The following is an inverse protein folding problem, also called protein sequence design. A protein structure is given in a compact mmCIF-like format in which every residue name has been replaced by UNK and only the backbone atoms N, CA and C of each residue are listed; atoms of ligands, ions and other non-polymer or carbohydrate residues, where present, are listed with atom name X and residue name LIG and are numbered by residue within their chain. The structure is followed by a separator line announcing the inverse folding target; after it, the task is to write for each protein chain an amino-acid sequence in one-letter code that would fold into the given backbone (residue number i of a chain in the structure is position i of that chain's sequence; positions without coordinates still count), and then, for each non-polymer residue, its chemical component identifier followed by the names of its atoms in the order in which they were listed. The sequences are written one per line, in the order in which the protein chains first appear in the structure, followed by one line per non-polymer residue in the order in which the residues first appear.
data_IF_989535813141
#
_entry.id   IF_989535813141
#
_cell.length_a   1.000
_cell.length_b   1.000
_cell.length_c   1.000
_cell.angle_alpha   90.00
_cell.angle_beta   90.00
_cell.angle_gamma   90.00
#
_symmetry.space_group_name_H-M   'P 1'
#
loop_
_entity.id
_entity.type
_entity.pdbx_description
1 polymer ?
#
# COMPACT_ATOMS: atom_id res chain seq x y z
N UNK A 1 -18.84 11.82 3.83
CA UNK A 1 -17.75 11.31 3.14
C UNK A 1 -16.50 11.37 4.02
N UNK A 2 -15.47 10.25 4.54
CA UNK A 2 -14.60 10.25 5.40
C UNK A 2 -13.12 9.78 4.78
N UNK A 3 -12.21 10.62 5.00
CA UNK A 3 -10.97 10.75 4.38
C UNK A 3 -10.15 10.35 5.76
N UNK A 4 -9.18 9.25 6.05
CA UNK A 4 -8.40 9.26 6.86
C UNK A 4 -6.53 9.23 6.01
N UNK A 5 -5.78 9.90 6.63
CA UNK A 5 -4.43 10.11 6.30
C UNK A 5 -3.47 9.52 7.08
N UNK A 6 -2.81 8.81 6.99
CA UNK A 6 -1.99 7.78 7.83
C UNK A 6 -0.16 7.88 7.72
N UNK A 7 0.45 8.62 8.24
CA UNK A 7 2.39 8.50 8.11
C UNK A 7 2.53 7.41 8.18
N UNK A 8 3.02 6.88 7.38
CA UNK A 8 3.99 5.87 7.11
C UNK A 8 5.80 6.37 6.61
N UNK A 9 6.50 4.86 6.68
CA UNK A 9 7.63 5.38 5.64
C UNK A 9 7.82 3.67 5.40
N UNK A 10 8.81 3.55 3.84
CA UNK A 10 9.13 2.61 3.24
C UNK A 10 10.52 2.28 2.90
N UNK A 11 10.70 1.53 3.54
CA UNK A 11 12.50 1.03 3.15
C UNK A 11 13.31 0.96 2.15
N UNK A 12 14.03 1.70 1.94
CA UNK A 12 14.80 1.41 0.29
C UNK A 12 16.23 1.32 1.00
N UNK A 13 16.63 0.03 0.74
CA UNK A 13 17.53 -0.18 1.00
C UNK A 13 17.71 0.38 2.92
N UNK A 14 19.32 0.78 2.79
CA UNK A 14 19.38 1.76 4.25
C UNK A 14 18.66 2.94 4.97
N UNK A 15 17.30 3.52 3.75
CA UNK A 15 16.78 4.52 3.54
C UNK A 15 15.24 4.26 3.89
N UNK A 16 15.04 5.07 5.06
CA UNK A 16 13.39 5.20 5.46
C UNK A 16 12.70 6.52 4.96
N UNK A 17 12.07 5.93 3.65
CA UNK A 17 11.49 7.10 2.87
C UNK A 17 9.82 7.66 3.65
N UNK A 18 9.51 8.56 3.34
CA UNK A 18 8.51 8.75 3.84
C UNK A 18 7.13 8.59 2.71
N UNK A 19 6.13 7.91 3.57
CA UNK A 19 5.29 7.73 2.94
C UNK A 19 3.65 7.94 3.28
N UNK A 20 3.13 8.68 3.09
CA UNK A 20 1.63 9.31 3.25
C UNK A 20 0.47 8.51 2.60
N UNK A 21 -0.02 7.76 3.51
CA UNK A 21 -1.06 6.60 3.06
C UNK A 21 -2.73 7.73 3.29
N UNK A 22 -3.19 7.82 2.26
CA UNK A 22 -4.18 8.39 1.96
C UNK A 22 -5.78 7.29 2.14
N UNK A 23 -6.74 7.23 2.53
CA UNK A 23 -7.69 5.94 2.73
C UNK A 23 -8.96 7.05 2.68
N UNK A 24 -9.66 6.85 1.73
CA UNK A 24 -10.42 7.52 1.03
C UNK A 24 -11.94 6.13 0.91
N UNK A 25 -13.14 6.77 1.85
CA UNK A 25 -14.31 5.64 1.67
C UNK A 25 -15.42 6.78 1.03
N UNK A 26 -15.67 5.92 -0.01
CA UNK A 26 -17.15 6.46 -0.64
C UNK A 26 -18.35 5.72 -0.65
N UNK A 27 -19.23 5.94 -1.20
CA UNK A 27 -20.76 5.55 -0.98
C UNK A 27 -20.62 4.40 -2.46
N UNK A 28 -21.20 3.33 -2.38
CA UNK A 28 -21.34 2.61 -3.57
C UNK A 28 -21.67 0.75 -3.41
N UNK A 29 -20.98 0.27 -4.52
CA UNK A 29 -20.92 -1.57 -4.02
C UNK A 29 -18.86 -1.58 -3.84
N UNK A 30 -19.28 -1.98 -2.98
CA UNK A 30 -18.02 -3.01 -2.03
C UNK A 30 -16.88 -2.90 -3.17
N UNK A 31 -15.86 -2.27 -2.95
CA UNK A 31 -14.47 -2.37 -4.12
C UNK A 31 -13.54 -1.75 -3.45
N UNK A 32 -12.46 -2.31 -3.18
CA UNK A 32 -10.97 -1.86 -2.56
C UNK A 32 -9.92 -1.60 -4.02
N UNK A 33 -9.40 -1.00 -4.05
CA UNK A 33 -8.70 0.30 -4.99
C UNK A 33 -7.69 0.32 -3.84
N UNK A 34 -5.97 -0.26 -4.44
CA UNK A 34 -5.06 0.51 -4.24
C UNK A 34 -4.52 1.37 -5.44
N UNK A 35 -3.89 2.55 -5.23
CA UNK A 35 -2.73 3.04 -6.20
C UNK A 35 -1.73 3.22 -6.11
N UNK A 36 -0.91 3.30 -7.18
CA UNK A 36 0.47 3.22 -7.09
C UNK A 36 1.23 1.58 -6.46
N UNK A 37 0.80 0.66 -6.59
CA UNK A 37 0.85 -0.84 -6.32
C UNK A 37 0.89 -1.87 -7.60
N UNK A 38 1.78 -2.59 -7.74
CA UNK A 38 1.15 -4.01 -8.51
C UNK A 38 0.17 -4.68 -8.22
N UNK A 39 -0.12 -5.20 -9.20
CA UNK A 39 -1.39 -6.23 -8.98
C UNK A 39 -1.39 -7.47 -8.01
N UNK A 40 -0.18 -7.62 -7.56
CA UNK A 40 -0.28 -8.97 -6.77
C UNK A 40 0.08 -8.47 -5.58
N UNK A 41 0.71 -7.11 -5.38
CA UNK A 41 1.01 -6.86 -3.90
C UNK A 41 -0.33 -6.36 -3.20
N UNK A 42 -1.61 -6.00 -3.76
CA UNK A 42 -2.55 -5.28 -3.83
C UNK A 42 -3.40 -6.12 -2.97
N UNK A 43 -3.32 -7.38 -4.11
CA UNK A 43 -4.12 -8.97 -3.32
C UNK A 43 -3.71 -9.33 -2.33
N UNK A 44 -2.00 -9.49 -2.22
CA UNK A 44 -1.79 -10.41 -0.97
C UNK A 44 -2.09 -9.17 0.62
N UNK A 45 -2.12 -7.84 0.07
CA UNK A 45 -2.70 -6.76 1.31
C UNK A 45 -3.73 -6.94 1.25
N UNK A 46 -4.91 -7.25 0.35
CA UNK A 46 -6.23 -7.20 0.92
C UNK A 46 -6.76 -8.94 1.50
N UNK A 47 -5.79 -9.98 1.32
CA UNK A 47 -5.87 -10.86 2.39
C UNK A 47 -5.43 -10.63 3.69
N UNK A 48 -4.35 -10.02 3.60
CA UNK A 48 -3.57 -10.01 4.77
C UNK A 48 -5.27 -9.17 5.65
N UNK A 49 -5.62 -7.99 5.17
CA UNK A 49 -6.45 -6.77 5.58
C UNK A 49 -7.67 -8.12 6.01
N UNK A 50 -8.08 -8.36 5.32
CA UNK A 50 -9.36 -9.51 5.69
C UNK A 50 -9.44 -10.04 6.92
N UNK A 51 -7.71 -11.05 6.52
CA UNK A 51 -7.73 -11.72 7.85
C UNK A 51 -7.63 -11.64 9.31
N UNK A 52 -7.02 -9.81 9.24
CA UNK A 52 -6.47 -9.69 10.01
C UNK A 52 -8.22 -9.01 11.09
N UNK A 53 -8.93 -8.57 10.44
CA UNK A 53 -9.96 -8.37 10.34
C UNK A 53 -10.84 -8.94 11.18
N UNK A 54 -10.91 -10.13 10.31
CA UNK A 54 -11.62 -11.55 10.78
C UNK A 54 -11.09 -12.30 12.26
N UNK A 55 -9.97 -12.38 12.20
CA UNK A 55 -9.57 -12.68 13.90
C UNK A 55 -9.27 -11.52 14.84
N UNK A 56 -10.10 -10.51 14.43
CA UNK A 56 -9.96 -9.11 15.78
C UNK A 56 -11.30 -8.93 15.81
N UNK A 57 -11.73 -9.93 15.09
CA UNK A 57 -14.22 -10.09 15.11
C UNK A 57 -14.32 -8.42 14.77
N UNK A 58 -13.65 -8.28 13.61
CA UNK A 58 -13.81 -6.79 12.92
C UNK A 58 -14.41 -7.36 11.45
N UNK A 59 -16.09 -6.44 11.15
CA UNK A 59 -16.51 -6.65 9.78
C UNK A 59 -15.90 -5.97 9.09
N UNK A 60 -15.32 -6.41 7.44
CA UNK A 60 -14.94 -5.44 6.73
C UNK A 60 -16.31 -4.78 5.93
N UNK A 61 -15.47 -3.38 5.94
CA UNK A 61 -16.83 -2.43 5.59
C UNK A 61 -17.37 -2.64 3.73
N UNK A 62 -18.55 -2.86 4.09
CA UNK A 62 -19.47 -2.95 2.47
C UNK A 62 -19.18 -1.42 2.02
N UNK A 63 -18.47 -0.83 1.74
CA UNK A 63 -18.27 0.18 1.06
C UNK A 63 -17.16 0.31 0.27
N UNK A 64 -16.79 1.28 -0.73
CA UNK A 64 -16.18 1.69 -1.89
C UNK A 64 -14.91 2.59 -0.93
N UNK A 65 -13.65 1.44 -0.90
CA UNK A 65 -12.49 1.92 -0.43
C UNK A 65 -11.28 2.23 -1.47
N UNK A 66 -10.88 3.75 -1.37
CA UNK A 66 -9.78 4.09 -2.28
C UNK A 66 -8.61 4.17 -1.35
N UNK A 67 -7.30 3.71 -1.62
CA UNK A 67 -6.22 3.90 -1.33
C UNK A 67 -4.83 4.25 -1.92
N UNK A 68 -4.75 5.77 -1.57
CA UNK A 68 -3.29 6.21 -2.47
C UNK A 68 -2.48 6.13 -1.55
N UNK A 69 -1.32 6.28 -2.22
CA UNK A 69 -0.09 6.09 -1.23
C UNK A 69 1.10 6.76 -2.07
N UNK A 70 1.49 7.75 -1.73
CA UNK A 70 2.35 8.74 -1.92
C UNK A 70 3.81 9.12 -1.31
N UNK A 71 4.79 8.97 -1.94
CA UNK A 71 4.94 9.42 -2.86
C UNK A 71 4.74 8.33 -3.79
N UNK A 72 4.37 8.31 -5.00
CA UNK A 72 4.33 7.42 -6.18
C UNK A 72 5.35 6.68 -6.41
N UNK A 73 6.54 7.85 -7.11
CA UNK A 73 8.46 7.33 -7.58
C UNK A 73 8.98 6.49 -6.74
N UNK A 74 8.34 6.21 -5.41
CA UNK A 74 9.19 5.14 -4.68
C UNK A 74 9.82 3.56 -5.86
N UNK A 75 10.41 3.70 -5.99
CA UNK A 75 11.56 2.39 -6.94
C UNK A 75 10.98 1.88 -6.29
N UNK A 76 9.95 0.42 -6.78
CA UNK A 76 9.58 -0.50 -5.86
C UNK A 76 10.74 -1.87 -6.54
N UNK A 77 11.98 -1.54 -6.75
CA UNK A 77 12.65 -2.74 -6.86
C UNK A 77 13.11 -3.21 -5.83
N UNK A 78 12.05 -4.39 -6.28
CA UNK A 78 13.24 -5.73 -5.80
C UNK A 78 13.77 -6.24 -6.87
N UNK A 79 15.02 -5.76 -6.20
CA UNK A 79 16.42 -6.40 -6.46
C UNK A 79 16.35 -6.58 -8.19
N UNK A 80 16.93 -5.72 -8.67
CA UNK A 80 17.82 -6.20 -9.86
C UNK A 80 19.12 -6.18 -9.41
N UNK A 81 19.71 -6.68 -9.17
CA UNK A 81 21.62 -7.11 -8.97
C UNK A 81 21.92 -6.57 -10.10
N UNK A 82 22.34 -5.17 -10.41
CA UNK A 82 23.64 -5.01 -11.44
C UNK A 82 24.78 -4.34 -10.75
N UNK A 83 25.05 -4.94 -9.79
CA UNK A 83 26.53 -5.08 -9.44
C UNK A 83 27.57 -4.47 -10.68
N UNK A 84 27.55 -4.10 -11.54
CA UNK A 84 28.83 -3.98 -12.73
C UNK A 84 29.00 -2.59 -11.84
N UNK A 85 30.32 -2.91 -10.96
CA UNK A 85 31.26 -1.91 -10.55
C UNK A 85 32.47 -1.92 -11.31
N UNK A 86 32.53 -0.74 -12.00
CA UNK A 86 34.23 -0.62 -12.53
C UNK A 86 34.45 0.68 -11.42
N UNK A 87 35.67 -0.02 -11.09
CA UNK A 87 36.94 0.61 -10.55
C UNK A 87 36.68 1.62 -9.17
N UNK A 88 37.63 1.79 -8.48
CA UNK A 88 39.26 2.10 -8.63
C UNK A 88 40.32 0.59 -8.68
#
# INVERSE_FOLDING_TARGET
MSLAVVHSRAQSGINALSVVVEVHLANGLPALSIVSLPELAVRESKDRVRGALLNSRFEFPARRITINLAPADLPKERGGGDSTWPLP
#
